data_IF_235301984937
#
_entry.id   IF_235301984937
#
_cell.length_a   1.000
_cell.length_b   1.000
_cell.length_c   1.000
_cell.angle_alpha   90.00
_cell.angle_beta   90.00
_cell.angle_gamma   90.00
#
_symmetry.space_group_name_H-M   'P 1'
#
loop_
_entity.id
_entity.type
_entity.pdbx_description
1 polymer ?
#
# COMPACT_ATOMS: atom_id res chain seq x y z
N UNK A 1 -1.94 16.41 15.96
CA UNK A 1 -0.88 17.17 16.45
C UNK A 1 0.38 17.22 14.81
N UNK A 2 0.26 18.23 14.20
CA UNK A 2 1.44 17.97 13.21
C UNK A 2 2.86 18.70 13.72
N UNK A 3 3.69 18.07 13.23
CA UNK A 3 5.15 18.42 13.38
C UNK A 3 5.61 18.40 12.55
N UNK A 4 6.81 19.31 12.42
CA UNK A 4 8.00 19.41 11.40
C UNK A 4 7.82 21.22 10.61
N UNK A 5 9.15 21.09 9.64
CA UNK A 5 9.02 22.78 9.37
C UNK A 5 8.83 22.53 7.91
N UNK A 6 8.21 23.85 7.71
CA UNK A 6 7.67 24.08 6.30
C UNK A 6 8.58 25.54 5.94
N UNK A 7 8.14 26.08 4.45
CA UNK A 7 8.90 26.87 3.94
C UNK A 7 7.69 28.06 4.67
N UNK A 8 7.80 29.38 4.53
CA UNK A 8 6.58 30.69 4.47
C UNK A 8 6.15 30.46 3.51
N UNK A 9 6.57 30.13 2.08
CA UNK A 9 5.58 30.35 1.38
C UNK A 9 5.35 28.86 1.02
N UNK A 10 3.87 28.72 0.32
CA UNK A 10 3.43 27.31 -0.11
C UNK A 10 3.94 26.56 -1.16
N UNK A 11 4.54 25.82 -1.11
CA UNK A 11 4.90 25.02 -2.12
C UNK A 11 4.06 24.64 -3.62
N UNK A 12 2.97 24.87 -3.67
CA UNK A 12 2.10 24.77 -4.15
C UNK A 12 0.73 25.21 -4.04
N UNK A 13 0.00 25.84 -5.02
CA UNK A 13 -1.19 26.92 -4.93
C UNK A 13 -2.73 25.67 -5.87
N UNK A 14 -2.74 24.88 -5.54
CA UNK A 14 -4.09 24.35 -6.16
C UNK A 14 -5.10 25.42 -6.42
N UNK A 15 -6.10 25.45 -7.46
CA UNK A 15 -7.12 25.97 -7.91
C UNK A 15 -8.33 24.83 -8.41
N UNK A 16 -8.52 24.16 -7.42
CA UNK A 16 -9.52 23.17 -7.29
C UNK A 16 -11.10 24.07 -7.25
N UNK A 17 -12.00 22.45 -8.57
CA UNK A 17 -13.34 23.23 -8.90
C UNK A 17 -14.08 21.78 -8.65
N UNK A 18 -14.46 21.52 -6.92
CA UNK A 18 -15.49 20.12 -6.44
C UNK A 18 -16.45 19.53 -7.69
N UNK A 19 -16.53 18.43 -7.19
CA UNK A 19 -17.16 17.56 -8.11
C UNK A 19 -17.70 16.71 -7.22
N UNK A 20 -18.35 15.71 -7.43
CA UNK A 20 -19.17 14.75 -6.09
C UNK A 20 -17.76 13.63 -5.37
N UNK A 21 -16.88 13.59 -6.26
CA UNK A 21 -15.39 13.01 -5.38
C UNK A 21 -15.16 13.49 -4.48
N UNK A 22 -14.33 12.66 -3.80
CA UNK A 22 -13.39 13.41 -2.68
C UNK A 22 -12.39 13.89 -3.26
N UNK A 23 -11.26 14.46 -2.48
CA UNK A 23 -10.12 15.27 -2.82
C UNK A 23 -9.05 14.61 -1.57
N UNK A 24 -8.38 14.20 -1.78
CA UNK A 24 -6.86 13.52 -1.65
C UNK A 24 -5.94 14.70 -2.02
N UNK A 25 -4.83 14.79 -0.76
CA UNK A 25 -3.54 15.40 -1.24
C UNK A 25 -2.54 15.07 -0.41
N UNK A 26 -1.34 14.37 -1.10
CA UNK A 26 -0.45 13.49 -0.38
C UNK A 26 0.98 14.18 -0.99
N UNK A 27 1.86 13.44 0.11
CA UNK A 27 3.63 13.14 -0.44
C UNK A 27 4.05 12.31 -0.61
N UNK A 28 4.57 11.66 -1.63
CA UNK A 28 6.19 10.94 -1.41
C UNK A 28 6.91 10.89 -1.43
N UNK A 29 8.17 10.46 -0.36
CA UNK A 29 9.37 11.03 -0.42
C UNK A 29 9.82 9.52 0.40
N UNK A 30 11.27 9.16 0.36
CA UNK A 30 12.10 8.59 1.20
C UNK A 30 12.35 9.20 2.36
N UNK A 31 12.56 9.69 2.93
CA UNK A 31 12.11 10.61 4.00
C UNK A 31 11.04 11.23 4.68
N UNK A 32 11.23 11.57 5.88
CA UNK A 32 9.88 11.79 6.83
C UNK A 32 9.60 12.88 6.57
N UNK A 33 8.61 13.10 5.94
CA UNK A 33 7.50 14.46 5.32
C UNK A 33 6.66 14.98 6.32
N UNK A 34 6.41 16.12 6.19
CA UNK A 34 5.30 16.89 7.09
C UNK A 34 4.48 17.50 5.63
N UNK A 35 2.84 17.60 5.59
CA UNK A 35 2.01 18.37 4.36
C UNK A 35 1.06 19.29 5.48
N UNK A 36 1.39 20.54 5.00
CA UNK A 36 0.20 21.48 5.66
C UNK A 36 -0.83 22.38 4.63
N UNK A 37 -1.93 22.11 4.65
CA UNK A 37 -3.03 22.71 3.51
C UNK A 37 -4.06 23.91 4.13
N UNK A 38 -3.79 24.88 3.78
CA UNK A 38 -4.50 25.53 4.07
C UNK A 38 -6.33 25.74 2.73
N UNK A 39 -7.29 25.68 3.30
CA UNK A 39 -7.74 25.33 2.16
C UNK A 39 -9.01 26.85 1.67
N UNK A 40 -10.02 26.43 1.35
CA UNK A 40 -11.00 28.00 0.51
C UNK A 40 -11.35 28.61 1.86
N UNK A 41 -11.77 27.90 2.57
CA UNK A 41 -12.67 28.20 3.96
C UNK A 41 -11.37 29.23 5.05
N UNK A 42 -10.40 28.99 4.39
CA UNK A 42 -9.37 29.28 5.55
C UNK A 42 -9.05 28.42 6.89
N UNK A 43 -9.36 27.21 6.46
CA UNK A 43 -9.64 26.03 7.36
C UNK A 43 -7.77 25.32 7.15
N UNK A 44 -6.73 25.31 8.38
CA UNK A 44 -5.66 24.76 8.02
C UNK A 44 -5.66 23.55 8.60
N UNK A 45 -4.95 22.48 7.53
CA UNK A 45 -5.25 20.99 8.20
C UNK A 45 -3.47 20.79 7.74
N UNK A 46 -3.19 19.41 8.74
CA UNK A 46 -1.61 19.45 8.21
C UNK A 46 -1.94 17.41 8.81
N UNK A 47 -1.04 16.78 8.09
CA UNK A 47 -0.67 15.43 8.62
C UNK A 47 1.12 15.11 8.43
N UNK A 48 1.40 14.37 8.99
CA UNK A 48 3.09 13.99 8.83
C UNK A 48 2.72 12.45 8.72
N UNK A 49 2.06 11.86 9.18
CA UNK A 49 2.26 10.18 8.48
C UNK A 49 1.19 9.34 8.46
N UNK A 50 0.20 9.87 7.84
CA UNK A 50 -1.15 9.01 7.49
C UNK A 50 -1.19 8.05 6.51
N UNK A 51 0.08 8.20 6.01
CA UNK A 51 0.00 7.65 4.64
C UNK A 51 0.86 6.52 4.37
N UNK A 52 1.42 5.44 3.31
CA UNK A 52 2.44 4.82 3.51
C UNK A 52 3.86 5.41 4.25
N UNK A 53 4.68 4.90 4.61
CA UNK A 53 6.25 4.82 5.44
C UNK A 53 6.38 6.35 5.37
N UNK A 54 5.68 6.66 6.61
CA UNK A 54 5.66 7.85 7.02
C UNK A 54 5.71 9.12 6.51
N UNK A 55 4.85 9.13 5.47
CA UNK A 55 4.35 10.05 3.89
C UNK A 55 3.10 10.49 4.70
N UNK A 56 2.74 12.12 4.55
CA UNK A 56 1.90 12.43 4.95
C UNK A 56 0.60 12.62 3.87
N UNK A 57 -0.82 12.67 4.24
CA UNK A 57 -1.97 12.77 3.38
C UNK A 57 -2.92 13.28 3.88
N UNK A 58 -3.63 14.37 3.47
CA UNK A 58 -5.42 14.88 3.56
C UNK A 58 -6.07 14.55 2.54
N UNK A 59 -6.99 13.91 3.44
CA UNK A 59 -8.39 13.88 2.57
C UNK A 59 -9.81 14.65 2.75
N UNK A 60 -10.49 15.23 1.76
CA UNK A 60 -12.11 15.44 2.21
C UNK A 60 -13.32 14.80 0.96
N UNK A 61 -13.74 14.37 2.20
CA UNK A 61 -14.87 13.30 1.59
C UNK A 61 -15.78 14.34 0.70
N UNK A 62 -15.98 15.26 1.03
CA UNK A 62 -16.78 16.86 0.47
C UNK A 62 -15.84 17.81 0.14
N UNK A 63 -14.84 17.67 -0.98
CA UNK A 63 -14.11 18.92 -0.88
C UNK A 63 -14.70 20.64 -1.71
N UNK A 64 -14.37 21.38 -1.12
CA UNK A 64 -15.25 22.55 -1.43
C UNK A 64 -13.83 23.46 -2.51
N UNK A 65 -14.86 23.90 -3.83
CA UNK A 65 -14.23 24.94 -4.52
C UNK A 65 -13.27 25.77 -4.14
N UNK A 66 -12.26 26.34 -4.97
CA UNK A 66 -11.66 27.40 -4.41
C UNK A 66 -10.31 26.93 -4.31
N UNK A 67 -9.21 27.97 -3.82
CA UNK A 67 -7.97 28.16 -3.54
C UNK A 67 -7.58 27.04 -2.30
N UNK A 68 -6.94 25.66 -2.68
CA UNK A 68 -5.65 25.53 -1.71
C UNK A 68 -4.32 25.71 -1.60
N UNK A 69 -3.41 26.60 -0.54
CA UNK A 69 -2.88 26.51 -0.34
C UNK A 69 -1.73 25.50 0.20
N UNK A 70 -0.99 24.87 -0.39
CA UNK A 70 -0.08 23.92 0.00
C UNK A 70 1.32 23.66 0.24
N UNK A 71 1.52 23.23 1.86
CA UNK A 71 3.37 23.40 2.17
C UNK A 71 4.07 21.82 2.25
N UNK A 72 4.73 21.52 1.37
CA UNK A 72 5.18 20.22 1.77
C UNK A 72 6.53 20.52 2.48
N UNK A 73 6.51 20.20 3.90
CA UNK A 73 7.95 19.99 4.67
C UNK A 73 8.51 18.93 4.96
N UNK A 74 9.36 18.90 6.09
CA UNK A 74 10.14 18.05 6.61
C UNK A 74 10.02 17.73 7.74
N UNK A 75 9.39 16.83 8.88
CA UNK A 75 9.72 16.23 9.90
C UNK A 75 10.42 16.62 10.74
N UNK A 76 11.59 16.63 10.54
CA UNK A 76 13.16 16.86 11.01
C UNK A 76 14.07 17.98 10.80
N UNK A 77 14.80 18.52 11.18
CA UNK A 77 15.71 19.40 11.12
C UNK A 77 16.53 19.09 9.95
N UNK A 78 17.16 19.54 9.07
CA UNK A 78 18.00 19.35 8.03
C UNK A 78 17.80 19.81 6.43
N UNK A 79 18.73 19.53 5.46
CA UNK A 79 18.83 19.41 4.36
C UNK A 79 17.27 19.31 3.36
N UNK A 80 17.30 19.95 2.69
CA UNK A 80 15.46 20.18 1.66
C UNK A 80 15.93 18.20 1.19
N UNK A 81 14.97 17.02 1.20
CA UNK A 81 14.58 15.98 0.35
C UNK A 81 14.03 15.99 -0.35
N UNK A 82 14.36 15.48 -1.50
CA UNK A 82 12.98 15.13 -2.89
C UNK A 82 11.96 14.46 -2.09
N UNK A 83 10.96 15.34 -2.88
CA UNK A 83 9.51 14.88 -2.43
C UNK A 83 8.51 14.93 -3.65
N UNK A 84 7.69 14.05 -3.73
CA UNK A 84 6.63 14.02 -5.13
C UNK A 84 5.24 14.48 -4.37
N UNK A 85 4.32 15.56 -4.48
CA UNK A 85 3.17 15.76 -4.02
C UNK A 85 2.02 15.18 -5.06
N UNK A 86 1.02 14.46 -4.38
CA UNK A 86 0.25 14.13 -5.64
C UNK A 86 -1.23 14.77 -5.40
N UNK A 87 -2.19 15.10 -6.09
CA UNK A 87 -3.67 15.41 -6.14
C UNK A 87 -4.24 14.42 -6.99
N UNK A 88 -5.50 13.89 -6.28
CA UNK A 88 -6.68 13.19 -6.61
C UNK A 88 -7.89 13.16 -6.28
N UNK A 89 -8.18 12.42 -7.16
CA UNK A 89 -9.67 12.01 -6.49
C UNK A 89 -10.61 10.64 -6.63
N UNK A 90 -9.23 9.82 -6.19
CA UNK A 90 -9.67 8.20 -6.56
C UNK A 90 -8.87 7.64 -5.08
N UNK A 91 -8.18 8.78 -4.37
CA UNK A 91 -7.37 7.89 -3.49
C UNK A 91 -5.53 8.43 -3.66
N UNK A 92 -4.77 8.19 -3.21
CA UNK A 92 -3.65 8.34 -3.10
C UNK A 92 -2.79 7.87 -4.32
N UNK A 93 -1.52 8.32 -4.83
CA UNK A 93 -0.97 7.61 -6.23
C UNK A 93 -1.53 6.42 -5.98
N UNK A 94 -2.15 5.85 -6.71
CA UNK A 94 -2.51 3.97 -7.02
C UNK A 94 -1.33 3.93 -6.76
N UNK A 95 -0.99 3.02 -5.48
CA UNK A 95 0.20 2.86 -5.88
C UNK A 95 0.96 2.12 -7.11
N UNK A 96 1.75 3.09 -7.59
CA UNK A 96 2.49 2.26 -8.61
C UNK A 96 2.89 1.10 -7.87
N UNK A 97 1.91 -0.25 -8.56
CA UNK A 97 2.36 -1.56 -7.98
C UNK A 97 3.77 -1.04 -7.81
N UNK A 98 3.85 -1.54 -6.91
CA UNK A 98 5.36 -1.79 -7.08
C UNK A 98 6.25 -2.61 -7.89
N UNK A 99 7.27 -2.04 -8.78
CA UNK A 99 7.30 -2.99 -9.54
C UNK A 99 7.72 -4.69 -9.53
N UNK A 100 8.01 -5.13 -7.90
CA UNK A 100 8.04 -6.13 -7.37
C UNK A 100 6.76 -6.42 -6.58
N UNK A 101 5.52 -5.84 -6.46
CA UNK A 101 4.52 -5.95 -5.76
C UNK A 101 3.66 -7.75 -6.50
N UNK A 102 3.10 -8.30 -5.39
CA UNK A 102 2.30 -9.91 -6.20
C UNK A 102 2.01 -9.55 -7.28
N UNK A 103 1.87 -10.51 -8.51
CA UNK A 103 1.11 -10.45 -9.21
C UNK A 103 0.97 -12.21 -9.44
N UNK A 104 -0.63 -12.60 -9.28
CA UNK A 104 -0.81 -13.41 -9.51
C UNK A 104 -1.23 -13.72 -10.61
N UNK A 105 -1.06 -13.18 -11.95
CA UNK A 105 -1.24 -13.39 -13.24
C UNK A 105 0.44 -14.37 -13.58
N UNK A 106 1.41 -13.80 -13.04
CA UNK A 106 2.83 -14.39 -13.16
C UNK A 106 2.67 -16.16 -13.08
N UNK A 107 3.35 -16.80 -14.04
CA UNK A 107 3.65 -18.31 -13.54
C UNK A 107 3.80 -18.65 -11.99
N UNK A 108 4.01 -19.51 -11.15
CA UNK A 108 4.33 -19.84 -10.13
C UNK A 108 5.80 -20.29 -10.17
N UNK A 109 6.35 -19.75 -9.18
CA UNK A 109 7.88 -20.40 -9.07
C UNK A 109 8.60 -21.90 -9.24
N UNK A 110 7.17 -22.54 -8.40
CA UNK A 110 7.42 -23.89 -8.07
C UNK A 110 6.10 -24.92 -8.35
N UNK A 111 5.67 -24.29 -9.80
CA UNK A 111 4.56 -25.12 -10.37
C UNK A 111 3.11 -24.83 -10.36
N UNK A 112 2.13 -25.66 -10.57
CA UNK A 112 0.76 -25.69 -10.47
C UNK A 112 0.20 -27.26 -10.15
N UNK A 113 -0.92 -26.77 -8.98
CA UNK A 113 -1.31 -28.14 -9.41
C UNK A 113 -2.88 -28.83 -9.22
N UNK A 114 -3.76 -29.44 -9.35
CA UNK A 114 -5.18 -29.36 -9.90
C UNK A 114 -5.66 -30.76 -8.74
N UNK A 115 -6.12 -29.70 -7.60
CA UNK A 115 -6.70 -31.02 -6.89
C UNK A 115 -8.03 -31.01 -6.29
N UNK A 116 -8.73 -32.34 -6.21
CA UNK A 116 -10.25 -32.37 -5.89
C UNK A 116 -10.61 -33.13 -4.42
N UNK A 117 -11.10 -32.48 -3.87
CA UNK A 117 -11.34 -33.07 -2.38
C UNK A 117 -11.56 -34.03 -2.01
N UNK A 118 -10.70 -34.40 -1.59
CA UNK A 118 -10.41 -35.70 -0.97
C UNK A 118 -9.19 -36.40 -1.90
N UNK A 119 -8.12 -35.55 -2.28
CA UNK A 119 -7.19 -35.96 -2.93
C UNK A 119 -6.07 -37.00 -1.95
N UNK A 120 -5.35 -37.62 -2.85
CA UNK A 120 -3.79 -38.13 -2.61
C UNK A 120 -2.85 -37.87 -2.96
N UNK A 121 -1.96 -37.62 -2.51
CA UNK A 121 -1.79 -38.17 -0.90
C UNK A 121 -2.11 -36.81 0.00
N UNK A 122 -2.22 -37.01 1.58
CA UNK A 122 -2.59 -35.85 1.94
C UNK A 122 -2.23 -36.36 3.09
N UNK A 123 -0.82 -35.12 3.50
CA UNK A 123 -1.25 -33.73 3.04
C UNK A 123 -0.15 -33.93 1.42
N UNK A 124 -0.63 -32.86 0.68
CA UNK A 124 0.20 -32.71 -0.50
C UNK A 124 1.46 -31.35 -0.42
N UNK A 125 2.89 -32.36 -0.34
CA UNK A 125 3.53 -31.27 -0.20
C UNK A 125 4.78 -30.60 -0.91
N UNK A 126 5.23 -29.33 -0.93
CA UNK A 126 5.81 -28.80 -1.97
C UNK A 126 6.71 -28.31 -1.50
N UNK A 127 8.15 -27.96 -1.99
CA UNK A 127 9.60 -27.89 -0.98
C UNK A 127 9.70 -26.57 -1.61
N UNK A 128 9.71 -25.06 -0.99
CA UNK A 128 10.05 -24.05 -1.89
C UNK A 128 11.28 -23.47 -0.69
N UNK A 129 11.37 -22.03 -1.59
CA UNK A 129 12.75 -21.08 -0.80
C UNK A 129 11.25 -19.81 -0.18
N UNK A 130 11.08 -19.42 0.59
CA UNK A 130 10.36 -18.34 1.15
C UNK A 130 11.25 -16.97 0.93
N UNK A 131 10.70 -15.67 0.86
CA UNK A 131 11.28 -14.69 0.69
C UNK A 131 10.66 -13.87 -0.69
N UNK A 132 11.56 -12.87 -0.86
CA UNK A 132 11.04 -11.45 -1.74
C UNK A 132 11.31 -10.73 -1.93
N UNK A 133 11.47 -9.74 -2.96
CA UNK A 133 11.34 -7.97 -2.42
C UNK A 133 10.43 -7.39 -2.14
N UNK A 134 9.23 -7.27 -1.69
CA UNK A 134 8.04 -7.38 -1.96
C UNK A 134 7.91 -6.83 -0.24
N UNK A 135 7.60 -5.71 0.37
CA UNK A 135 7.55 -6.05 1.96
C UNK A 135 5.35 -6.32 1.97
N UNK A 136 5.51 -7.30 2.30
CA UNK A 136 3.64 -8.17 2.54
C UNK A 136 3.31 -6.76 3.91
N UNK A 137 3.56 -5.91 4.86
CA UNK A 137 2.64 -4.83 5.21
C UNK A 137 2.55 -4.06 4.67
N UNK A 138 2.58 -3.79 3.24
CA UNK A 138 1.40 -2.95 2.24
C UNK A 138 0.09 -4.22 2.05
N UNK A 139 0.14 -5.41 2.43
CA UNK A 139 -1.28 -6.11 2.57
C UNK A 139 -1.99 -5.72 3.63
N UNK A 140 -3.06 -6.14 4.25
CA UNK A 140 -4.10 -5.92 5.10
C UNK A 140 -3.70 -7.49 6.28
N UNK A 141 -3.06 -7.12 7.05
CA UNK A 141 -2.69 -8.07 8.32
C UNK A 141 -1.78 -9.11 8.14
N UNK A 142 -0.68 -8.31 7.00
CA UNK A 142 0.32 -9.36 6.56
C UNK A 142 1.62 -8.73 6.97
N UNK A 143 2.75 -9.20 7.49
CA UNK A 143 3.79 -8.85 7.66
C UNK A 143 4.82 -10.02 7.14
N UNK A 144 6.32 -9.36 6.89
CA UNK A 144 7.15 -10.12 5.86
C UNK A 144 7.76 -9.76 4.86
N UNK A 145 7.97 -10.84 4.06
CA UNK A 145 8.88 -10.48 2.62
C UNK A 145 8.49 -11.35 1.89
N UNK A 146 7.77 -11.20 0.35
CA UNK A 146 7.25 -11.98 -0.49
C UNK A 146 7.54 -11.89 -1.70
N UNK A 147 7.72 -12.98 -2.85
CA UNK A 147 8.06 -12.80 -3.92
C UNK A 147 6.67 -12.15 -4.64
N UNK A 148 7.03 -11.13 -6.12
CA UNK A 148 6.45 -11.37 -7.22
C UNK A 148 5.27 -11.53 -7.89
N UNK A 149 5.80 -12.93 -8.25
CA UNK A 149 5.41 -13.97 -8.74
C UNK A 149 4.77 -15.39 -7.67
N UNK A 150 3.81 -15.56 -7.81
CA UNK A 150 3.20 -16.61 -6.66
C UNK A 150 4.37 -17.80 -6.45
N UNK A 151 4.30 -18.46 -5.45
CA UNK A 151 5.43 -19.80 -5.30
C UNK A 151 4.57 -20.90 -5.82
N UNK A 152 3.00 -21.44 -5.56
CA UNK A 152 2.45 -22.40 -5.97
C UNK A 152 1.22 -22.08 -6.18
N UNK A 153 0.80 -22.48 -7.09
CA UNK A 153 -0.72 -22.09 -7.64
C UNK A 153 -1.70 -23.55 -7.37
N UNK A 154 -2.76 -23.63 -6.22
CA UNK A 154 -3.14 -24.82 -6.71
C UNK A 154 -4.64 -24.60 -7.04
N UNK A 155 -5.21 -25.43 -8.29
CA UNK A 155 -6.82 -24.77 -8.67
C UNK A 155 -7.47 -26.25 -7.96
N UNK A 156 -7.95 -25.75 -6.95
CA UNK A 156 -9.11 -26.81 -6.09
C UNK A 156 -10.48 -27.01 -6.81
N UNK A 157 -10.50 -27.77 -6.78
CA UNK A 157 -12.23 -28.49 -6.77
C UNK A 157 -12.84 -29.18 -5.41
N UNK A 158 -13.72 -28.27 -4.80
CA UNK A 158 -14.10 -28.32 -3.71
C UNK A 158 -15.47 -29.67 -4.35
N UNK A 159 -15.99 -31.24 -2.76
CA UNK A 159 -16.66 -31.91 -3.05
C UNK A 159 -18.27 -31.64 -2.05
N UNK A 160 -18.90 -31.97 -2.46
CA UNK A 160 -20.15 -32.21 -1.58
C UNK A 160 -19.99 -32.87 -0.05
N UNK A 161 -18.90 -33.52 0.07
CA UNK A 161 -18.26 -34.20 1.37
C UNK A 161 -18.14 -32.98 2.43
N UNK A 162 -17.45 -31.47 2.18
CA UNK A 162 -17.65 -30.43 3.33
C UNK A 162 -15.93 -31.05 4.01
N UNK A 163 -14.77 -31.34 3.25
CA UNK A 163 -13.33 -31.62 3.67
C UNK A 163 -13.00 -29.65 3.36
N UNK A 164 -12.54 -29.60 4.74
CA UNK A 164 -12.05 -27.93 4.69
C UNK A 164 -10.20 -28.39 3.62
N UNK A 165 -9.85 -27.11 3.24
CA UNK A 165 -8.81 -27.06 2.37
C UNK A 165 -7.77 -26.56 3.56
N UNK A 166 -6.96 -27.01 3.91
CA UNK A 166 -5.73 -26.20 4.79
C UNK A 166 -4.26 -25.90 4.21
N UNK A 167 -3.89 -24.76 4.36
CA UNK A 167 -2.58 -24.70 3.41
C UNK A 167 -1.99 -23.89 4.61
N UNK A 168 -0.28 -24.83 5.59
CA UNK A 168 0.65 -24.11 6.01
C UNK A 168 2.02 -24.27 5.46
N UNK A 169 3.06 -23.44 5.94
CA UNK A 169 4.15 -23.84 5.89
C UNK A 169 4.94 -24.15 7.33
N UNK A 170 5.71 -25.32 7.19
CA UNK A 170 6.84 -25.67 7.98
C UNK A 170 8.44 -25.37 8.10
N UNK A 171 8.50 -24.65 8.39
CA UNK A 171 10.32 -24.01 8.75
C UNK A 171 10.96 -23.80 9.71
N UNK A 172 12.04 -23.67 9.76
CA UNK A 172 13.13 -23.66 10.68
C UNK A 172 13.20 -22.03 11.38
N UNK A 173 12.61 -21.19 10.25
CA UNK A 173 12.80 -19.86 9.81
C UNK A 173 10.99 -19.67 10.18
N UNK A 174 11.17 -18.15 10.65
CA UNK A 174 9.87 -17.22 10.85
C UNK A 174 9.68 -17.05 9.40
N UNK A 175 8.27 -17.64 9.06
CA UNK A 175 7.79 -17.53 7.42
C UNK A 175 6.45 -16.41 7.20
N UNK A 176 5.93 -16.12 6.19
CA UNK A 176 5.16 -15.82 5.90
C UNK A 176 4.36 -16.29 5.22
N UNK A 177 2.92 -16.69 5.03
CA UNK A 177 2.25 -17.61 4.00
C UNK A 177 0.89 -16.55 3.32
N UNK A 178 0.83 -15.90 2.33
CA UNK A 178 -0.15 -15.44 1.30
C UNK A 178 -0.94 -16.14 0.60
N UNK A 179 -2.27 -15.95 0.84
CA UNK A 179 -2.91 -16.90 -0.47
C UNK A 179 -3.84 -15.40 -0.92
N UNK A 180 -3.86 -15.89 -1.94
CA UNK A 180 -4.70 -14.87 -2.73
C UNK A 180 -6.16 -16.05 -3.39
#
# INVERSE_FOLDING_TARGET
>A
NCRGFIAERPSFTLRYRAGELPLYVGVVADDDTTLVVKGPNGQWMCDDDSGDNLNPVISWDDPRSGRYQIWVGRFGTGELVPAQLYISEVGGPANEVPADAPDFTLDPAYGVIDLVSGFQPDPHSVSISAGGGYNAYQLPECVGWIATAPDYRVNFTASEAGLPLIFSVQSEADTTLVIN
#
